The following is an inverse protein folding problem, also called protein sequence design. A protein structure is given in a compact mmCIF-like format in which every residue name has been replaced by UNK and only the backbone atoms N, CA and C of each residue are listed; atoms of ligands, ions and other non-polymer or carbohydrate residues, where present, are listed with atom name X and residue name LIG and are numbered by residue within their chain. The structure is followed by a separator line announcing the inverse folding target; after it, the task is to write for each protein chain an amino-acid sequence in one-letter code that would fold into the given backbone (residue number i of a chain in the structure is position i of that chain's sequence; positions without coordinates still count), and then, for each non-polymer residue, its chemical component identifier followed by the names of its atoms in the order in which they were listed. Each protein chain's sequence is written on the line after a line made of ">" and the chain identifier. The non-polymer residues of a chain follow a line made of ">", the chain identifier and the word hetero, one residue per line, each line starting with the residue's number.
data_IF_952894141313
#
_entry.id   IF_952894141313
#
_cell.length_a   1.000
_cell.length_b   1.000
_cell.length_c   1.000
_cell.angle_alpha   90.00
_cell.angle_beta   90.00
_cell.angle_gamma   90.00
#
_symmetry.space_group_name_H-M   'P 1'
#
loop_
_entity.id
_entity.type
_entity.pdbx_description
1 polymer ?
#
# COMPACT_ATOMS: atom_id res chain seq x y z
N UNK A 1 65.66 31.13 -17.62
CA UNK A 1 65.26 31.78 -16.25
C UNK A 1 63.94 31.74 -15.23
N UNK A 2 64.23 31.34 -13.96
CA UNK A 2 63.10 31.50 -13.49
C UNK A 2 62.84 32.57 -12.73
N UNK A 3 60.96 32.54 -12.14
CA UNK A 3 61.04 33.18 -10.98
C UNK A 3 60.04 31.96 -10.26
N UNK A 4 60.48 32.40 -8.55
CA UNK A 4 59.54 31.48 -7.98
C UNK A 4 58.93 31.92 -7.32
N UNK A 5 57.86 31.50 -6.47
CA UNK A 5 56.43 32.05 -5.32
C UNK A 5 57.18 31.21 -3.95
N UNK A 6 57.12 31.65 -3.05
CA UNK A 6 56.85 31.20 -1.72
C UNK A 6 55.61 31.15 -0.81
N UNK A 7 55.50 30.01 -0.08
CA UNK A 7 54.70 30.64 1.45
C UNK A 7 53.27 30.14 1.79
N UNK A 8 53.28 28.94 2.26
CA UNK A 8 52.10 28.79 2.76
C UNK A 8 51.85 29.84 4.57
N UNK A 9 50.25 29.56 4.68
CA UNK A 9 49.95 30.29 6.85
C UNK A 9 48.67 29.00 6.32
N UNK A 10 48.25 28.77 7.98
CA UNK A 10 47.72 28.03 8.58
C UNK A 10 45.88 28.56 9.25
N UNK A 11 45.54 27.67 9.51
CA UNK A 11 44.00 28.03 10.16
C UNK A 11 43.91 28.25 11.57
N UNK A 12 43.36 28.67 12.22
CA UNK A 12 43.00 29.07 13.36
C UNK A 12 41.38 28.52 14.38
N UNK A 13 41.79 27.78 15.50
CA UNK A 13 40.28 27.70 15.94
C UNK A 13 39.84 28.59 16.75
N UNK A 14 38.12 28.87 16.85
CA UNK A 14 37.73 30.26 17.71
C UNK A 14 36.97 29.33 18.74
N UNK A 15 37.22 29.86 19.62
CA UNK A 15 36.55 29.27 21.05
C UNK A 15 35.86 30.06 21.82
N UNK A 16 34.84 29.94 21.63
CA UNK A 16 33.78 30.62 23.12
C UNK A 16 32.43 30.50 23.50
N UNK A 17 31.37 30.05 24.64
CA UNK A 17 31.87 29.94 25.79
C UNK A 17 30.64 29.61 26.29
N UNK A 18 30.27 29.19 27.21
CA UNK A 18 28.78 28.69 28.19
C UNK A 18 28.17 29.99 28.55
N UNK A 19 27.13 29.60 29.07
CA UNK A 19 26.12 29.72 29.91
C UNK A 19 24.70 28.62 30.18
N UNK A 20 24.58 27.94 31.08
CA UNK A 20 23.13 27.02 31.33
C UNK A 20 22.29 27.49 31.71
N UNK A 21 20.84 26.90 31.66
CA UNK A 21 20.44 26.62 33.24
C UNK A 21 19.24 25.48 32.90
N UNK A 22 18.92 25.09 33.77
CA UNK A 22 18.19 23.55 34.29
C UNK A 22 17.09 23.38 33.69
N UNK A 23 16.44 22.14 34.30
CA UNK A 23 15.65 21.49 34.51
C UNK A 23 14.04 21.59 33.42
N UNK A 24 13.53 20.44 33.07
CA UNK A 24 12.50 19.81 33.52
C UNK A 24 12.30 18.44 32.95
N UNK A 25 11.72 17.50 33.79
CA UNK A 25 11.40 16.20 33.29
C UNK A 25 10.02 16.31 32.91
N UNK A 26 9.48 15.67 31.71
CA UNK A 26 8.57 14.55 31.97
C UNK A 26 8.15 14.30 30.64
N UNK A 27 7.46 12.75 30.55
CA UNK A 27 7.24 11.83 29.31
C UNK A 27 6.01 12.65 28.90
N UNK A 28 5.64 12.71 27.86
CA UNK A 28 4.57 11.44 27.02
C UNK A 28 4.13 12.23 25.75
N UNK A 29 3.40 11.35 24.88
CA UNK A 29 3.70 11.26 22.95
C UNK A 29 2.56 11.74 22.48
N UNK A 30 2.69 12.07 21.30
CA UNK A 30 1.77 12.62 20.09
C UNK A 30 1.47 13.67 19.91
N UNK A 31 1.93 13.87 18.60
CA UNK A 31 1.12 15.31 17.97
C UNK A 31 1.61 15.03 16.32
N UNK A 32 0.61 13.94 15.65
CA UNK A 32 0.93 14.40 14.05
C UNK A 32 0.86 15.85 13.25
N UNK A 33 1.43 16.40 12.30
CA UNK A 33 1.39 18.03 12.28
C UNK A 33 1.23 17.81 10.83
N UNK A 34 0.06 18.00 9.85
CA UNK A 34 0.39 17.82 8.80
C UNK A 34 0.36 19.39 8.41
N UNK A 35 1.11 20.05 7.36
CA UNK A 35 1.81 21.32 7.35
C UNK A 35 2.67 21.19 5.86
N UNK A 36 1.95 20.89 4.96
CA UNK A 36 2.15 20.97 3.63
C UNK A 36 1.58 21.18 2.24
N UNK A 37 0.85 22.02 2.86
CA UNK A 37 -0.41 22.52 2.12
C UNK A 37 -0.21 24.24 2.02
N UNK A 38 0.93 24.91 1.42
CA UNK A 38 0.58 26.16 0.64
C UNK A 38 1.73 26.71 0.49
N UNK A 39 2.50 26.26 -0.58
CA UNK A 39 3.53 27.25 -0.95
C UNK A 39 3.26 27.71 -2.63
N UNK A 40 3.44 28.60 -3.00
CA UNK A 40 3.70 29.57 -4.11
C UNK A 40 4.00 29.56 -5.29
N UNK A 41 4.02 28.93 -6.12
CA UNK A 41 4.89 29.01 -7.16
C UNK A 41 6.18 29.99 -7.35
N UNK A 42 6.98 30.20 -7.42
CA UNK A 42 8.09 31.12 -7.38
C UNK A 42 8.63 30.73 -8.97
N UNK A 43 8.05 30.80 -9.88
CA UNK A 43 8.42 31.44 -11.64
C UNK A 43 9.96 31.72 -11.31
N UNK A 44 10.48 30.23 -12.06
CA UNK A 44 11.94 30.48 -12.19
C UNK A 44 12.30 31.18 -13.89
N UNK A 45 12.57 32.29 -13.74
CA UNK A 45 13.21 33.24 -15.01
C UNK A 45 14.14 32.48 -16.02
N UNK A 46 14.54 31.80 -16.95
CA UNK A 46 15.48 31.33 -17.71
C UNK A 46 16.08 32.99 -17.86
N UNK A 47 17.25 33.33 -18.23
CA UNK A 47 17.62 34.49 -19.24
C UNK A 47 18.41 33.95 -20.44
N UNK A 48 17.59 33.64 -21.69
CA UNK A 48 18.06 33.46 -22.83
C UNK A 48 17.98 34.98 -23.90
N UNK A 49 19.34 35.62 -23.67
CA UNK A 49 19.51 37.13 -24.14
C UNK A 49 18.97 36.78 -25.71
N UNK A 50 17.79 37.07 -26.22
CA UNK A 50 17.77 37.09 -28.15
C UNK A 50 18.87 37.74 -28.40
N UNK A 51 19.76 36.91 -29.73
CA UNK A 51 20.53 37.91 -30.41
C UNK A 51 19.58 38.24 -31.83
N UNK A 52 19.63 38.95 -32.48
CA UNK A 52 18.74 39.36 -33.71
C UNK A 52 19.06 39.10 -34.92
N UNK A 53 18.85 37.40 -35.32
CA UNK A 53 18.14 37.01 -36.64
C UNK A 53 16.95 36.68 -36.86
N UNK A 54 16.55 36.09 -38.00
CA UNK A 54 15.30 35.71 -38.10
C UNK A 54 13.84 37.10 -37.85
N UNK A 55 13.90 38.24 -38.58
CA UNK A 55 13.08 38.91 -38.61
C UNK A 55 11.79 38.99 -40.03
N UNK A 56 12.44 37.61 -40.94
CA UNK A 56 11.28 36.98 -41.93
C UNK A 56 11.51 35.64 -41.93
N UNK A 57 10.70 35.01 -41.00
CA UNK A 57 10.47 34.25 -41.27
C UNK A 57 8.41 33.81 -40.57
N UNK A 58 7.46 33.56 -41.96
CA UNK A 58 6.43 33.48 -41.91
C UNK A 58 5.85 33.03 -40.44
N UNK A 59 4.96 32.99 -39.93
CA UNK A 59 4.13 32.34 -39.14
C UNK A 59 4.27 30.68 -39.41
N UNK A 60 4.47 29.56 -38.42
CA UNK A 60 3.83 28.28 -38.69
C UNK A 60 2.08 28.63 -39.19
N UNK A 61 1.98 27.77 -40.11
CA UNK A 61 0.45 27.42 -40.06
C UNK A 61 0.24 25.96 -39.08
N UNK A 62 -0.89 26.10 -38.73
CA UNK A 62 -1.46 25.86 -37.83
C UNK A 62 -1.02 24.47 -37.65
N UNK A 63 -0.71 23.66 -36.76
CA UNK A 63 -0.32 22.21 -36.80
C UNK A 63 -1.86 21.46 -36.32
N UNK A 64 -2.84 21.27 -36.91
CA UNK A 64 -4.07 20.53 -36.35
C UNK A 64 -4.04 19.29 -36.49
N UNK A 65 -2.45 18.79 -35.96
CA UNK A 65 -2.19 17.13 -36.21
C UNK A 65 -1.42 16.55 -35.05
N UNK A 66 -1.82 17.09 -33.88
CA UNK A 66 -1.43 17.08 -32.42
C UNK A 66 -2.59 15.83 -32.07
N UNK A 67 -3.96 15.97 -32.55
CA UNK A 67 -5.18 15.06 -31.72
C UNK A 67 -4.85 13.41 -31.62
N UNK A 68 -4.82 13.07 -32.87
CA UNK A 68 -4.87 11.63 -33.36
C UNK A 68 -3.46 10.72 -32.61
N UNK A 69 -2.19 11.39 -32.59
CA UNK A 69 -1.53 10.85 -32.32
C UNK A 69 -1.28 10.20 -30.59
N UNK A 70 -1.95 11.06 -29.75
CA UNK A 70 -2.04 11.17 -29.00
C UNK A 70 -3.03 10.16 -28.17
N UNK A 71 -4.16 9.81 -28.62
CA UNK A 71 -5.63 8.50 -28.61
C UNK A 71 -4.66 7.20 -28.58
N UNK A 72 -3.70 7.32 -30.10
CA UNK A 72 -3.38 5.91 -30.36
C UNK A 72 -2.26 5.88 -29.44
N UNK A 73 -1.84 6.20 -28.15
CA UNK A 73 -1.39 6.02 -26.97
C UNK A 73 -1.29 5.58 -25.87
N UNK A 74 -2.77 5.54 -25.75
CA UNK A 74 -3.91 5.35 -24.35
C UNK A 74 -3.99 4.08 -24.34
N UNK A 75 -3.83 3.75 -25.78
CA UNK A 75 -4.70 2.31 -26.30
C UNK A 75 -3.10 1.18 -25.99
N UNK A 76 -2.26 1.76 -25.52
CA UNK A 76 -0.72 0.57 -26.10
C UNK A 76 -0.27 0.14 -25.19
N UNK A 77 -0.34 1.14 -23.86
CA UNK A 77 0.43 0.71 -22.51
C UNK A 77 -0.90 0.22 -21.55
N UNK A 78 -1.24 -1.07 -21.55
CA UNK A 78 -1.79 -1.37 -20.24
C UNK A 78 -1.44 -0.90 -19.14
N UNK A 79 -2.18 0.01 -18.63
CA UNK A 79 -2.30 1.07 -17.22
C UNK A 79 -2.05 -0.78 -16.47
N UNK A 80 -0.75 -0.57 -15.68
CA UNK A 80 -0.15 -2.29 -15.05
C UNK A 80 -0.95 -2.08 -13.76
N UNK A 81 -2.11 -2.89 -14.02
CA UNK A 81 -3.31 -2.91 -13.21
C UNK A 81 -2.83 -4.01 -12.23
N UNK A 82 -2.20 -3.50 -10.97
CA UNK A 82 -1.67 -4.28 -9.99
C UNK A 82 -2.45 -5.78 -10.06
N UNK A 83 -1.14 -6.56 -10.83
CA UNK A 83 -1.91 -7.98 -11.35
C UNK A 83 -1.77 -9.12 -9.99
N UNK A 84 -2.68 -8.23 -9.06
CA UNK A 84 -2.97 -8.97 -7.99
C UNK A 84 -3.96 -10.19 -8.78
N UNK A 85 -3.75 -11.62 -8.73
CA UNK A 85 -4.32 -12.65 -8.99
C UNK A 85 -6.14 -12.32 -8.77
N UNK A 86 -7.02 -12.60 -9.54
CA UNK A 86 -8.35 -12.95 -9.02
C UNK A 86 -8.53 -13.30 -8.23
N UNK A 87 -9.24 -13.46 -7.13
CA UNK A 87 -9.45 -14.19 -5.67
C UNK A 87 -10.96 -14.96 -6.27
N UNK A 88 -11.63 -16.49 -5.30
CA UNK A 88 -12.27 -16.92 -5.75
C UNK A 88 -13.17 -16.78 -4.55
N UNK A 89 -14.30 -16.17 -4.44
CA UNK A 89 -15.05 -16.41 -3.53
C UNK A 89 -16.21 -17.05 -3.83
N UNK A 90 -17.42 -17.37 -2.28
CA UNK A 90 -18.74 -18.00 -2.77
C UNK A 90 -19.63 -16.61 -3.19
N UNK A 91 -20.68 -17.00 -4.07
CA UNK A 91 -21.92 -16.16 -3.59
C UNK A 91 -22.40 -15.44 -2.73
N UNK A 92 -22.69 -16.18 -1.90
CA UNK A 92 -23.18 -15.80 -0.45
C UNK A 92 -22.31 -15.13 0.40
N UNK A 93 -20.82 -14.92 0.64
CA UNK A 93 -19.72 -14.15 1.16
C UNK A 93 -19.77 -12.90 -0.15
N UNK A 94 -19.98 -13.25 -1.24
CA UNK A 94 -19.65 -11.78 -2.11
C UNK A 94 -21.15 -10.90 -1.81
N UNK A 95 -21.96 -11.27 -1.72
CA UNK A 95 -23.03 -9.95 -0.96
C UNK A 95 -22.99 -9.91 0.58
N UNK A 96 -22.52 -10.60 1.47
CA UNK A 96 -22.62 -10.24 2.71
C UNK A 96 -21.72 -9.21 2.91
N UNK A 97 -20.27 -9.08 2.14
CA UNK A 97 -19.38 -8.46 2.27
C UNK A 97 -19.83 -7.25 1.57
N UNK A 98 -20.20 -7.07 0.50
CA UNK A 98 -21.26 -5.98 0.07
C UNK A 98 -21.99 -5.25 1.16
N UNK A 99 -23.02 -5.77 1.44
CA UNK A 99 -23.33 -5.43 2.64
C UNK A 99 -22.83 -4.75 3.81
N UNK A 100 -21.84 -5.60 3.87
CA UNK A 100 -21.07 -5.34 5.38
C UNK A 100 -20.35 -3.81 4.84
N UNK A 101 -19.60 -3.50 3.48
CA UNK A 101 -19.35 -2.33 2.92
C UNK A 101 -20.36 -1.27 3.00
N UNK A 102 -21.29 -1.61 2.29
CA UNK A 102 -22.34 -0.71 2.91
C UNK A 102 -22.60 -0.02 3.92
N UNK A 103 -22.81 -1.09 4.57
CA UNK A 103 -22.94 -0.65 6.31
C UNK A 103 -21.63 0.13 6.90
N UNK A 104 -21.17 0.45 6.72
CA UNK A 104 -19.62 0.38 7.70
C UNK A 104 -19.36 2.29 6.85
N UNK A 105 -19.18 3.39 7.44
CA UNK A 105 -18.68 4.76 7.27
C UNK A 105 -17.64 4.70 6.31
N UNK A 106 -18.00 5.70 5.28
CA UNK A 106 -16.88 5.28 4.18
C UNK A 106 -15.50 5.99 4.33
N UNK A 107 -15.35 6.70 5.83
CA UNK A 107 -13.96 7.56 6.20
C UNK A 107 -13.33 6.68 7.37
N UNK A 108 -11.97 6.28 7.67
CA UNK A 108 -11.36 5.78 8.74
C UNK A 108 -11.11 4.34 8.83
N UNK A 109 -11.80 3.05 7.66
CA UNK A 109 -11.25 1.85 7.52
C UNK A 109 -9.86 1.69 6.99
N UNK A 110 -8.90 0.94 7.43
CA UNK A 110 -7.97 1.17 6.72
C UNK A 110 -7.58 -0.24 5.64
N UNK A 111 -9.11 -0.98 5.60
CA UNK A 111 -9.20 -1.94 4.41
C UNK A 111 -9.95 -2.07 3.60
N UNK A 112 -10.80 -1.37 3.76
CA UNK A 112 -11.90 -0.81 2.91
C UNK A 112 -11.73 -0.80 1.24
N UNK A 113 -11.02 0.31 0.97
CA UNK A 113 -10.83 0.09 -0.17
C UNK A 113 -9.86 -0.87 -1.31
N UNK A 114 -8.92 -1.46 -0.42
CA UNK A 114 -8.54 -2.49 -0.82
C UNK A 114 -9.19 -3.80 -0.85
N UNK A 115 -10.05 -4.29 -0.25
CA UNK A 115 -11.42 -5.03 -0.25
C UNK A 115 -12.17 -4.91 -1.33
N UNK A 116 -12.62 -3.34 -1.43
CA UNK A 116 -13.72 -3.25 -2.68
C UNK A 116 -12.60 -3.47 -3.99
N UNK A 117 -11.70 -3.40 -3.99
CA UNK A 117 -10.83 -3.58 -4.75
C UNK A 117 -10.38 -5.25 -5.31
N UNK A 118 -10.76 -5.67 -4.45
CA UNK A 118 -10.50 -7.36 -4.53
C UNK A 118 -12.07 -7.54 -5.00
N UNK A 119 -13.41 -7.89 -4.42
CA UNK A 119 -14.44 -8.10 -4.79
C UNK A 119 -14.91 -7.49 -6.56
N UNK A 120 -14.25 -6.72 -6.82
CA UNK A 120 -14.78 -5.99 -7.93
C UNK A 120 -14.23 -6.93 -8.99
N UNK A 121 -13.50 -7.73 -8.87
CA UNK A 121 -12.40 -8.68 -10.14
C UNK A 121 -12.42 -9.63 -9.46
N UNK A 122 -13.43 -10.08 -8.02
CA UNK A 122 -13.61 -12.02 -7.71
C UNK A 122 -14.20 -12.33 -8.71
N UNK A 123 -13.40 -13.46 -9.22
CA UNK A 123 -14.66 -14.66 -9.44
C UNK A 123 -15.14 -15.39 -8.27
N UNK A 124 -16.53 -15.20 -8.60
CA UNK A 124 -17.83 -15.25 -7.60
C UNK A 124 -18.22 -17.08 -8.46
N UNK A 125 -18.24 -17.93 -7.30
CA UNK A 125 -18.15 -19.20 -7.32
C UNK A 125 -19.65 -19.67 -6.62
N UNK A 126 -20.33 -21.03 -6.79
CA UNK A 126 -21.50 -21.33 -5.97
C UNK A 126 -20.28 -21.87 -4.70
N UNK A 127 -20.55 -21.54 -3.76
CA UNK A 127 -20.17 -22.99 -2.69
C UNK A 127 -19.34 -24.24 -2.66
N UNK A 128 -20.29 -24.93 -3.28
CA UNK A 128 -20.27 -26.44 -3.41
C UNK A 128 -18.54 -26.09 -4.29
N UNK A 129 -18.17 -25.17 -5.21
CA UNK A 129 -17.82 -25.67 -6.18
C UNK A 129 -16.28 -24.51 -5.74
N UNK A 130 -15.91 -24.26 -4.39
CA UNK A 130 -14.74 -23.76 -4.07
C UNK A 130 -13.91 -24.74 -3.59
N UNK A 131 -12.96 -24.82 -3.70
CA UNK A 131 -11.56 -25.57 -3.75
C UNK A 131 -11.52 -26.02 -2.47
N UNK A 132 -11.20 -26.75 -1.94
CA UNK A 132 -10.97 -27.09 -0.24
C UNK A 132 -9.45 -26.60 0.28
N UNK A 133 -8.88 -25.83 -0.61
CA UNK A 133 -7.56 -25.52 -0.64
C UNK A 133 -7.41 -23.20 -0.72
N UNK A 134 -8.41 -23.20 -0.62
CA UNK A 134 -8.76 -22.08 -0.98
C UNK A 134 -9.54 -21.31 0.60
N UNK A 135 -8.68 -19.79 1.34
CA UNK A 135 -9.10 -19.43 2.26
C UNK A 135 -10.70 -18.68 1.57
N UNK A 136 -11.70 -18.97 2.61
CA UNK A 136 -12.67 -18.38 2.66
C UNK A 136 -12.99 -17.55 4.24
N UNK A 137 -14.34 -16.99 4.38
CA UNK A 137 -15.24 -16.27 4.62
C UNK A 137 -15.40 -17.44 6.12
N UNK A 138 -14.95 -17.60 7.71
CA UNK A 138 -15.46 -18.25 8.80
C UNK A 138 -13.90 -19.76 8.26
N UNK A 139 -12.98 -19.57 7.61
CA UNK A 139 -12.14 -20.38 7.12
C UNK A 139 -11.18 -20.58 8.43
N UNK A 140 -10.71 -21.01 9.05
CA UNK A 140 -9.07 -21.74 9.70
C UNK A 140 -8.29 -21.39 9.43
N UNK A 141 -6.85 -21.45 9.18
CA UNK A 141 -5.97 -21.33 8.02
C UNK A 141 -4.80 -21.80 9.31
N UNK A 142 -4.07 -22.51 8.85
CA UNK A 142 -2.84 -22.65 9.83
C UNK A 142 -1.55 -22.06 8.85
N UNK A 143 -0.43 -20.75 9.92
CA UNK A 143 0.65 -20.05 9.01
C UNK A 143 1.63 -21.10 9.07
N UNK A 144 3.34 -20.91 8.44
CA UNK A 144 4.28 -21.39 9.20
C UNK A 144 5.24 -19.87 8.98
N UNK A 145 6.01 -19.36 10.23
CA UNK A 145 6.73 -18.70 10.06
C UNK A 145 7.90 -18.87 9.54
N UNK A 146 8.48 -18.01 8.05
CA UNK A 146 9.90 -18.80 7.13
C UNK A 146 10.84 -18.39 7.86
N UNK A 147 11.06 -17.42 8.90
CA UNK A 147 11.66 -16.82 9.29
C UNK A 147 12.38 -18.17 10.76
N UNK A 148 11.38 -18.23 11.50
CA UNK A 148 11.22 -18.99 12.78
C UNK A 148 10.84 -20.92 12.66
N UNK A 149 10.46 -20.98 11.44
CA UNK A 149 9.64 -22.43 11.54
C UNK A 149 8.37 -22.41 12.29
N UNK A 150 8.02 -21.33 12.85
CA UNK A 150 6.72 -21.43 14.15
C UNK A 150 5.16 -21.40 13.33
N UNK A 151 4.83 -22.37 13.95
CA UNK A 151 3.21 -22.71 13.37
C UNK A 151 2.42 -22.04 13.93
N UNK A 152 1.12 -21.29 13.54
CA UNK A 152 0.17 -20.67 14.14
C UNK A 152 -1.34 -20.98 13.34
N UNK A 153 -2.61 -21.19 14.00
CA UNK A 153 -4.08 -20.69 13.52
C UNK A 153 -4.27 -19.27 13.44
N UNK A 154 -4.91 -19.04 12.43
CA UNK A 154 -5.85 -17.83 12.67
C UNK A 154 -7.26 -17.61 11.68
N UNK A 155 -8.45 -17.73 12.36
CA UNK A 155 -9.63 -17.78 11.61
C UNK A 155 -10.06 -16.60 11.26
N UNK A 156 -10.19 -16.45 9.44
CA UNK A 156 -10.87 -15.19 9.21
C UNK A 156 -12.41 -15.15 9.30
N UNK A 157 -12.59 -13.93 10.17
CA UNK A 157 -14.30 -14.06 10.19
C UNK A 157 -14.54 -12.50 10.02
N UNK A 158 -15.64 -12.36 10.00
CA UNK A 158 -16.83 -11.12 10.00
C UNK A 158 -16.06 -9.69 11.21
N UNK A 159 -16.32 -8.47 11.21
CA UNK A 159 -16.11 -7.85 12.63
C UNK A 159 -16.93 -7.69 13.31
N UNK A 160 -18.67 -8.78 13.23
CA UNK A 160 -19.30 -8.97 13.97
C UNK A 160 -18.77 -10.34 15.23
N UNK A 161 -18.38 -11.56 15.02
CA UNK A 161 -17.57 -12.43 14.97
C UNK A 161 -16.02 -12.42 16.05
N UNK A 162 -15.84 -11.21 15.53
CA UNK A 162 -14.20 -11.11 16.18
C UNK A 162 -14.47 -11.30 17.67
N UNK A 163 -13.17 -11.89 18.16
CA UNK A 163 -13.59 -12.18 19.89
C UNK A 163 -12.07 -11.70 19.94
N UNK A 164 -11.56 -11.73 21.26
CA UNK A 164 -10.48 -10.87 22.61
C UNK A 164 -9.59 -12.00 22.29
N UNK A 165 -9.27 -13.25 21.78
CA UNK A 165 -8.74 -14.30 21.99
C UNK A 165 -7.21 -14.51 21.49
N UNK A 166 -6.91 -13.44 20.05
CA UNK A 166 -6.09 -13.55 19.12
C UNK A 166 -5.68 -14.37 18.34
N UNK A 167 -6.58 -15.39 17.95
CA UNK A 167 -6.93 -16.57 16.84
C UNK A 167 -8.03 -15.82 15.92
N UNK A 168 -8.51 -14.80 16.05
CA UNK A 168 -9.24 -14.28 15.24
C UNK A 168 -8.86 -12.99 14.28
N UNK A 169 -9.18 -13.22 13.23
CA UNK A 169 -8.71 -11.89 12.12
C UNK A 169 -9.89 -11.65 11.64
N UNK A 170 -9.81 -10.08 11.62
CA UNK A 170 -10.69 -9.32 10.83
C UNK A 170 -11.59 -9.03 9.00
N UNK A 171 -11.44 -9.28 8.55
CA UNK A 171 -11.58 -9.23 7.18
C UNK A 171 -11.23 -7.91 6.90
N UNK A 172 -11.60 -7.05 7.66
CA UNK A 172 -11.69 -5.25 7.62
C UNK A 172 -9.86 -5.29 7.62
N UNK A 173 -9.40 -5.73 8.15
CA UNK A 173 -7.86 -5.23 9.14
C UNK A 173 -6.99 -5.97 7.73
N UNK A 174 -5.95 -5.22 7.37
CA UNK A 174 -5.03 -5.07 6.31
C UNK A 174 -4.29 -6.46 5.92
N UNK A 175 -4.40 -7.24 6.88
CA UNK A 175 -3.95 -8.93 6.64
C UNK A 175 -5.23 -9.74 6.48
N UNK A 176 -6.10 -9.59 7.11
CA UNK A 176 -7.54 -10.48 6.65
C UNK A 176 -8.20 -10.13 5.41
N UNK A 177 -7.66 -8.65 4.62
CA UNK A 177 -8.19 -8.61 3.23
C UNK A 177 -7.50 -9.30 2.38
N UNK A 178 -5.95 -9.35 2.76
CA UNK A 178 -5.19 -10.10 1.80
C UNK A 178 -5.46 -11.40 1.85
N UNK A 179 -5.71 -12.20 3.01
CA UNK A 179 -5.88 -13.85 3.54
C UNK A 179 -6.94 -14.03 1.88
N UNK A 180 -8.04 -13.42 2.18
CA UNK A 180 -9.53 -13.79 1.51
C UNK A 180 -8.62 -14.38 -0.29
N UNK A 181 -9.30 -15.60 -0.63
CA UNK A 181 -9.11 -15.72 -1.41
C UNK A 181 -7.52 -16.45 -1.77
N UNK A 182 -6.67 -16.68 -1.05
CA UNK A 182 -5.37 -17.37 -1.32
C UNK A 182 -5.67 -18.93 -1.17
N UNK A 183 -4.92 -19.50 -1.63
CA UNK A 183 -4.51 -20.90 -1.81
C UNK A 183 -3.58 -21.32 -0.55
N UNK A 184 -3.79 -22.17 -0.09
CA UNK A 184 -2.36 -23.35 0.36
C UNK A 184 -0.94 -23.47 -0.53
N UNK A 185 0.05 -22.92 0.19
CA UNK A 185 0.99 -22.68 -0.30
C UNK A 185 1.53 -21.60 -0.36
N UNK A 186 0.48 -19.95 -0.65
CA UNK A 186 1.02 -18.97 -0.91
C UNK A 186 1.68 -18.30 0.27
N UNK A 187 2.53 -17.62 -0.12
CA UNK A 187 3.65 -16.64 0.48
C UNK A 187 2.93 -15.20 0.55
N UNK A 188 2.82 -14.99 2.14
CA UNK A 188 2.21 -13.27 2.08
C UNK A 188 3.45 -12.23 3.47
N UNK A 189 3.80 -11.15 3.50
CA UNK A 189 4.50 -10.38 3.88
C UNK A 189 3.18 -9.32 4.99
N UNK A 190 3.35 -9.68 6.59
CA UNK A 190 3.29 -8.81 7.30
C UNK A 190 4.06 -7.59 8.10
N UNK A 191 3.19 -7.12 8.52
CA UNK A 191 4.29 -6.33 9.38
C UNK A 191 4.20 -6.35 10.28
N UNK A 192 5.29 -6.59 11.32
CA UNK A 192 5.64 -6.97 12.79
C UNK A 192 5.36 -5.52 13.18
N UNK A 193 4.86 -6.03 14.99
CA UNK A 193 5.14 -4.87 15.97
C UNK A 193 6.56 -4.63 15.85
N UNK A 194 6.99 -3.61 15.89
CA UNK A 194 8.35 -2.64 16.42
C UNK A 194 9.29 -2.57 14.89
N UNK A 195 8.16 -3.14 13.60
CA UNK A 195 9.00 -2.50 12.53
C UNK A 195 9.57 -3.59 11.52
N UNK A 196 9.54 -3.53 10.01
CA UNK A 196 9.72 -4.89 9.40
C UNK A 196 8.69 -5.59 9.02
N UNK A 197 9.05 -6.71 8.02
CA UNK A 197 7.92 -7.91 7.59
C UNK A 197 8.44 -9.25 8.03
N UNK A 198 7.43 -9.74 8.37
CA UNK A 198 7.30 -10.96 8.45
C UNK A 198 7.02 -11.62 7.60
N UNK A 199 7.75 -13.05 6.99
CA UNK A 199 6.95 -14.09 5.89
C UNK A 199 6.45 -15.05 6.38
N UNK A 200 4.76 -15.16 5.87
CA UNK A 200 4.45 -16.54 6.68
C UNK A 200 4.04 -17.03 5.19
N UNK A 201 3.78 -18.27 5.60
CA UNK A 201 3.38 -19.61 4.13
C UNK A 201 1.93 -20.08 4.98
N UNK A 202 1.11 -20.11 3.92
CA UNK A 202 0.09 -20.60 4.27
C UNK A 202 0.36 -22.47 3.94
N UNK A 203 0.71 -22.89 5.21
CA UNK A 203 0.37 -24.46 5.73
C UNK A 203 -0.39 -24.99 4.80
N UNK A 204 -1.89 -25.11 5.35
CA UNK A 204 -2.88 -25.62 5.37
C UNK A 204 -4.28 -24.89 5.48
N UNK A 205 -5.46 -25.14 5.09
CA UNK A 205 -6.55 -24.57 5.64
C UNK A 205 -7.34 -25.72 6.21
N UNK A 206 -7.46 -25.52 7.57
CA UNK A 206 -7.93 -26.51 8.57
C UNK A 206 -9.21 -26.93 8.56
N UNK A 207 -10.03 -25.89 8.45
CA UNK A 207 -11.29 -25.88 8.61
C UNK A 207 -11.72 -24.87 7.41
N UNK A 208 -12.94 -25.20 6.72
CA UNK A 208 -13.22 -24.42 5.60
C UNK A 208 -14.92 -24.84 6.01
N UNK A 209 -16.35 -23.67 5.78
CA UNK A 209 -17.57 -23.72 6.25
C UNK A 209 -18.32 -24.72 5.14
N UNK A 210 -17.61 -24.47 3.46
CA UNK A 210 -17.87 -25.18 2.53
C UNK A 210 -17.33 -26.79 2.42
N UNK A 211 -16.74 -27.12 2.77
CA UNK A 211 -16.69 -28.15 3.19
C UNK A 211 -17.29 -29.26 3.70
N UNK A 212 -17.69 -28.39 4.92
CA UNK A 212 -18.56 -28.56 6.26
C UNK A 212 -20.04 -28.58 5.70
N UNK A 213 -20.41 -27.89 4.01
CA UNK A 213 -21.66 -28.17 4.07
C UNK A 213 -22.60 -26.91 5.06
N UNK A 214 -22.16 -26.06 5.72
CA UNK A 214 -22.90 -25.06 6.44
C UNK A 214 -22.35 -23.60 5.61
N UNK A 215 -23.49 -23.18 4.61
CA UNK A 215 -23.33 -22.33 3.70
C UNK A 215 -23.67 -20.92 4.62
N UNK A 216 -25.01 -20.97 5.80
CA UNK A 216 -25.00 -19.81 6.19
C UNK A 216 -25.18 -19.53 8.00
N UNK A 217 -24.39 -18.75 8.25
CA UNK A 217 -24.35 -18.43 9.44
C UNK A 217 -24.25 -16.78 9.71
#
# INVERSE_FOLDING_TARGET
>A
MQKPNPGTWRRTPCKTGQTGQSLIRREDPGFYNPKWLNRPSKRLECPIRATPRYRNAAPPQRCNAATEKMKQWSNEFPMEKNVRPEIIISSIDAERLDDLLVSLPQTGIVGRAELEAELDRATVVEPEEIPPTVVTMNSTVKFTVESTGEEFELTLVYPKDMDNSGKTISILAPVGSALLGLSQGAEIEWPKPGGGLIKVQIKEVTYQPERTGIYHR
#
